data_IF_013576695432
#
_entry.id   IF_013576695432
#
_cell.length_a   1.000
_cell.length_b   1.000
_cell.length_c   1.000
_cell.angle_alpha   90.00
_cell.angle_beta   90.00
_cell.angle_gamma   90.00
#
_symmetry.space_group_name_H-M   'P 1'
#
loop_
_entity.id
_entity.type
_entity.pdbx_description
1 polymer ?
#
# COMPACT_ATOMS: atom_id res chain seq x y z
N UNK A 1 -52.14 -27.60 -4.09
CA UNK A 1 -50.75 -28.40 -4.13
C UNK A 1 -49.72 -27.37 -4.81
N UNK A 2 -48.88 -27.21 -3.40
CA UNK A 2 -47.73 -25.95 -3.83
C UNK A 2 -46.71 -27.04 -4.39
N UNK A 3 -46.36 -26.60 -5.74
CA UNK A 3 -45.07 -27.72 -6.05
C UNK A 3 -43.72 -27.50 -4.91
N UNK A 4 -43.18 -28.59 -4.69
CA UNK A 4 -42.39 -28.43 -3.70
C UNK A 4 -40.81 -28.14 -4.39
N UNK A 5 -40.64 -28.25 -5.59
CA UNK A 5 -39.56 -27.80 -6.47
C UNK A 5 -39.42 -26.47 -6.55
N UNK A 6 -40.53 -25.19 -6.45
CA UNK A 6 -40.14 -24.08 -6.54
C UNK A 6 -39.34 -23.46 -5.40
N UNK A 7 -39.85 -23.83 -4.62
CA UNK A 7 -39.56 -23.66 -2.52
C UNK A 7 -37.90 -23.55 -2.88
N UNK A 8 -37.64 -24.37 -3.14
CA UNK A 8 -35.85 -25.12 -3.70
C UNK A 8 -35.06 -23.96 -4.15
N UNK A 9 -36.02 -23.26 -5.46
CA UNK A 9 -35.26 -22.61 -6.35
C UNK A 9 -35.20 -21.09 -5.70
N UNK A 10 -36.58 -20.65 -5.02
CA UNK A 10 -36.08 -19.53 -4.21
C UNK A 10 -35.03 -19.42 -3.19
N UNK A 11 -34.83 -20.50 -2.53
CA UNK A 11 -34.09 -20.47 -1.24
C UNK A 11 -32.84 -20.51 -1.48
N UNK A 12 -32.75 -20.91 -3.06
CA UNK A 12 -30.87 -21.16 -3.45
C UNK A 12 -30.35 -19.62 -3.83
N UNK A 13 -30.70 -18.17 -4.17
CA UNK A 13 -30.47 -17.20 -5.03
C UNK A 13 -30.94 -16.39 -4.19
N UNK A 14 -30.89 -16.19 -3.03
CA UNK A 14 -30.37 -14.87 -1.88
C UNK A 14 -29.66 -15.44 -0.82
N UNK A 15 -28.40 -15.63 -0.61
CA UNK A 15 -27.61 -15.43 0.41
C UNK A 15 -26.55 -15.88 -0.85
N UNK A 16 -25.41 -14.88 -0.56
CA UNK A 16 -23.71 -14.99 -1.18
C UNK A 16 -23.21 -13.72 -1.28
N UNK A 17 -23.26 -12.85 -1.72
CA UNK A 17 -22.82 -11.65 -2.18
C UNK A 17 -22.36 -10.23 -0.97
N UNK A 18 -23.13 -10.19 -0.28
CA UNK A 18 -23.13 -9.74 1.08
C UNK A 18 -22.17 -9.66 1.74
N UNK A 19 -22.72 -11.21 2.46
CA UNK A 19 -22.04 -11.85 3.07
C UNK A 19 -20.44 -12.39 3.35
N UNK A 20 -20.05 -12.58 2.16
CA UNK A 20 -18.53 -12.82 1.51
C UNK A 20 -17.69 -11.96 1.56
N UNK A 21 -18.41 -10.47 0.85
CA UNK A 21 -17.65 -9.47 0.88
C UNK A 21 -17.61 -8.99 2.67
N UNK A 22 -18.74 -9.07 3.27
CA UNK A 22 -18.39 -8.59 4.91
C UNK A 22 -17.32 -9.51 5.30
N UNK A 23 -17.45 -10.51 5.32
CA UNK A 23 -16.64 -11.67 6.03
C UNK A 23 -15.11 -11.14 5.31
N UNK A 24 -15.27 -10.76 3.72
CA UNK A 24 -13.64 -10.92 3.08
C UNK A 24 -12.92 -9.51 3.84
N UNK A 25 -14.29 -8.57 3.78
CA UNK A 25 -14.29 -7.16 4.16
C UNK A 25 -13.41 -7.18 5.62
N UNK A 26 -14.33 -7.52 6.46
CA UNK A 26 -13.30 -7.75 8.16
C UNK A 26 -12.28 -8.58 8.47
N UNK A 27 -12.15 -9.50 7.42
CA UNK A 27 -11.01 -10.12 7.41
C UNK A 27 -9.61 -9.63 6.36
N UNK A 28 -9.81 -9.10 5.86
CA UNK A 28 -8.95 -8.26 4.76
C UNK A 28 -8.46 -6.65 5.53
N UNK A 29 -9.17 -6.05 6.01
CA UNK A 29 -9.04 -4.83 6.44
C UNK A 29 -9.10 -4.84 8.50
N UNK A 30 -9.40 -5.87 8.50
CA UNK A 30 -9.37 -5.90 10.36
C UNK A 30 -8.82 -7.60 10.57
N UNK A 31 -8.20 -8.29 9.82
CA UNK A 31 -8.11 -9.87 10.38
C UNK A 31 -8.08 -10.36 11.85
N UNK A 32 -7.37 -9.49 12.53
CA UNK A 32 -7.23 -9.83 13.65
C UNK A 32 -6.79 -7.73 15.11
N UNK A 33 -8.46 -7.72 14.91
CA UNK A 33 -8.27 -6.71 15.56
C UNK A 33 -8.11 -6.94 16.71
N UNK A 34 -6.73 -6.11 17.40
CA UNK A 34 -6.47 -6.49 19.26
C UNK A 34 -6.42 -4.69 19.42
N UNK A 35 -6.71 -5.28 20.80
CA UNK A 35 -6.74 -3.76 21.30
C UNK A 35 -4.94 -3.43 21.34
N UNK A 36 -4.09 -4.17 21.69
CA UNK A 36 -2.66 -3.77 21.13
C UNK A 36 -2.32 -3.40 19.78
N UNK A 37 -3.24 -3.87 18.90
CA UNK A 37 -2.45 -3.37 17.17
C UNK A 37 -3.74 -1.70 17.15
N UNK A 38 -4.84 -2.11 17.65
CA UNK A 38 -4.87 -0.94 17.71
C UNK A 38 -4.50 0.76 18.56
N UNK A 39 -4.10 0.38 19.77
CA UNK A 39 -2.97 0.97 20.38
C UNK A 39 -2.32 1.90 19.78
N UNK A 40 -1.29 0.43 19.05
CA UNK A 40 -0.43 0.89 17.54
C UNK A 40 -0.64 1.99 16.60
N UNK A 41 -1.68 1.45 15.84
CA UNK A 41 -2.46 1.74 14.91
C UNK A 41 -2.57 3.37 15.16
N UNK A 42 -3.66 3.60 16.83
CA UNK A 42 -3.45 4.86 17.13
C UNK A 42 -2.28 6.09 16.95
N UNK A 43 -1.15 5.07 18.11
CA UNK A 43 -0.28 5.73 18.27
C UNK A 43 0.57 6.12 16.87
N UNK A 44 0.61 4.97 16.10
CA UNK A 44 0.83 5.98 14.87
C UNK A 44 0.33 6.84 13.60
N UNK A 45 -0.87 6.45 14.22
CA UNK A 45 -2.23 7.72 13.47
C UNK A 45 -2.19 9.18 14.04
N UNK A 46 -1.91 8.80 15.43
CA UNK A 46 -1.49 9.95 16.14
C UNK A 46 -0.77 11.02 15.32
N UNK A 47 0.74 10.19 15.33
CA UNK A 47 2.33 10.89 14.99
C UNK A 47 2.11 11.37 13.65
N UNK A 48 0.89 10.90 12.45
CA UNK A 48 0.98 11.39 11.42
C UNK A 48 0.07 12.42 11.34
N UNK A 49 -1.01 12.38 11.94
CA UNK A 49 -2.00 13.49 12.01
C UNK A 49 -1.20 15.02 12.54
N UNK A 50 -0.25 14.84 13.83
CA UNK A 50 0.84 15.53 14.26
C UNK A 50 1.50 16.25 13.37
N UNK A 51 2.26 15.27 12.80
CA UNK A 51 2.93 15.99 11.06
C UNK A 51 2.17 16.50 10.32
N UNK A 52 0.87 15.88 9.79
CA UNK A 52 -0.28 16.70 8.79
C UNK A 52 -0.59 17.97 9.98
N UNK A 53 -1.03 17.98 10.76
CA UNK A 53 -1.40 19.11 11.35
C UNK A 53 -0.27 20.69 11.24
N UNK A 54 0.88 20.14 11.10
CA UNK A 54 2.09 21.34 11.13
C UNK A 54 2.47 21.50 10.07
N UNK A 55 2.54 22.49 9.44
CA UNK A 55 3.04 22.91 8.06
C UNK A 55 4.13 22.99 7.63
N UNK A 56 5.21 23.19 8.62
CA UNK A 56 6.03 23.08 8.75
C UNK A 56 7.02 21.67 9.12
N UNK A 57 6.18 20.37 9.50
CA UNK A 57 6.51 18.82 8.93
C UNK A 57 6.23 18.85 7.64
N UNK A 58 4.86 18.99 7.20
CA UNK A 58 4.84 18.59 5.81
C UNK A 58 5.38 19.52 5.19
N UNK A 59 6.19 20.59 4.91
CA UNK A 59 7.08 20.99 4.21
C UNK A 59 8.62 20.43 4.38
N UNK A 60 8.83 19.93 5.52
CA UNK A 60 10.16 19.12 5.92
C UNK A 60 10.00 17.58 5.16
N UNK A 61 8.95 17.42 5.21
CA UNK A 61 8.51 15.89 4.49
C UNK A 61 8.61 16.23 2.41
N UNK A 62 8.47 17.13 2.60
CA UNK A 62 8.17 17.59 1.03
C UNK A 62 9.81 17.85 0.51
N UNK A 63 10.29 18.09 1.18
CA UNK A 63 11.90 18.80 1.17
C UNK A 63 12.68 17.49 1.52
N UNK A 64 12.08 16.46 2.14
CA UNK A 64 13.20 15.24 2.03
C UNK A 64 12.94 14.54 0.90
N UNK A 65 11.55 14.17 0.57
CA UNK A 65 11.53 13.57 -0.41
C UNK A 65 11.95 14.51 -1.78
N UNK A 66 11.98 15.05 -2.08
CA UNK A 66 12.74 15.85 -3.11
C UNK A 66 14.53 15.81 -2.79
N UNK A 67 14.84 16.01 -1.91
CA UNK A 67 16.36 15.93 -1.75
C UNK A 67 16.66 14.56 -2.18
N UNK A 68 16.00 13.79 -1.63
CA UNK A 68 16.03 12.03 -1.99
C UNK A 68 16.20 11.83 -3.15
N UNK A 69 14.93 12.19 -3.82
CA UNK A 69 14.63 12.14 -5.37
C UNK A 69 15.93 12.63 -6.35
N UNK A 70 16.50 14.11 -5.82
CA UNK A 70 17.65 14.57 -6.32
C UNK A 70 19.20 13.98 -6.21
N UNK A 71 19.36 13.30 -5.10
CA UNK A 71 20.25 12.76 -4.90
C UNK A 71 20.30 11.23 -5.55
N UNK A 72 18.99 10.28 -5.48
CA UNK A 72 18.66 9.54 -6.73
C UNK A 72 19.08 10.15 -8.09
N UNK A 73 18.92 10.97 -8.41
CA UNK A 73 19.37 11.87 -9.73
C UNK A 73 20.44 12.01 -9.90
N UNK A 74 21.07 12.51 -9.37
CA UNK A 74 22.31 13.04 -9.50
C UNK A 74 23.01 11.72 -8.85
N UNK A 75 23.21 10.30 -8.21
CA UNK A 75 23.95 9.55 -8.09
C UNK A 75 23.37 8.65 -9.10
N UNK A 76 22.19 8.45 -10.18
CA UNK A 76 22.15 8.09 -11.59
C UNK A 76 23.17 8.84 -12.71
N UNK A 77 23.74 9.89 -12.64
CA UNK A 77 24.06 10.72 -13.47
C UNK A 77 26.16 10.32 -13.39
N UNK A 78 26.23 9.65 -12.50
CA UNK A 78 27.76 9.39 -12.17
C UNK A 78 27.58 7.93 -12.10
N UNK A 79 26.78 7.20 -11.86
CA UNK A 79 26.30 5.83 -12.24
C UNK A 79 26.40 5.29 -13.79
N UNK A 80 25.48 6.50 -14.77
CA UNK A 80 25.62 6.20 -15.92
C UNK A 80 27.02 6.81 -16.29
N UNK A 81 28.05 7.51 -16.15
CA UNK A 81 29.20 7.83 -16.77
C UNK A 81 29.90 6.28 -16.32
N UNK A 82 29.95 5.92 -15.06
CA UNK A 82 30.59 4.75 -14.67
C UNK A 82 30.10 3.38 -15.17
N UNK A 83 28.62 3.23 -15.80
CA UNK A 83 28.07 1.92 -16.53
C UNK A 83 28.39 1.96 -18.09
N UNK A 84 29.02 3.46 -18.50
CA UNK A 84 29.14 3.73 -20.18
C UNK A 84 30.89 3.47 -20.04
N UNK A 85 31.15 3.64 -18.91
CA UNK A 85 32.58 3.26 -19.37
C UNK A 85 32.76 1.91 -18.82
N UNK A 86 32.76 1.27 -17.74
CA UNK A 86 32.76 -0.02 -17.63
C UNK A 86 32.24 -0.71 -19.16
N UNK A 87 30.90 -0.35 -19.81
CA UNK A 87 30.32 -0.59 -20.63
C UNK A 87 31.68 -0.64 -22.09
N UNK A 88 32.48 0.76 -22.08
CA UNK A 88 33.38 0.85 -23.03
C UNK A 88 34.75 0.43 -22.75
N UNK A 89 35.04 -0.30 -21.59
CA UNK A 89 36.19 -1.25 -21.14
C UNK A 89 35.69 -2.80 -21.80
N UNK A 90 34.40 -3.44 -21.67
CA UNK A 90 34.20 -4.07 -21.63
C UNK A 90 34.70 -4.78 -23.22
N UNK A 91 34.03 -3.48 -23.77
CA UNK A 91 33.88 -3.57 -25.62
C UNK A 91 35.09 -3.62 -25.82
N UNK A 92 36.17 -2.74 -24.99
CA UNK A 92 37.94 -2.12 -25.62
C UNK A 92 38.51 -3.69 -25.18
N UNK A 93 38.16 -4.41 -24.37
CA UNK A 93 38.94 -5.70 -24.04
C UNK A 93 39.01 -6.97 -24.46
N UNK A 94 37.55 -7.08 -24.76
CA UNK A 94 37.14 -7.72 -26.02
C UNK A 94 37.34 -7.65 -27.31
#
# INVERSE_FOLDING_TARGET
MTNPYIKKVEEKNSITLDKAVENSTNSVLFPNFSYSNFIQGALLGAGAAYILTNEKAQQAIFKSVVRVGKLFEAGTEELKERFEDAKAEIEAEG
#
